data_IF_263865115317
#
_entry.id   IF_263865115317
#
_cell.length_a   1.000
_cell.length_b   1.000
_cell.length_c   1.000
_cell.angle_alpha   90.00
_cell.angle_beta   90.00
_cell.angle_gamma   90.00
#
_symmetry.space_group_name_H-M   'P 1'
#
loop_
_entity.id
_entity.type
_entity.pdbx_description
1 polymer ?
#
# COMPACT_ATOMS: atom_id res chain seq x y z
N UNK A 1 -11.13 -4.81 8.89
CA UNK A 1 -10.31 -5.07 8.03
C UNK A 1 -8.79 -4.99 8.89
N UNK A 2 -8.25 -3.59 9.61
CA UNK A 2 -6.78 -4.26 10.22
C UNK A 2 -6.81 -5.23 11.32
N UNK A 3 -7.92 -5.52 12.01
CA UNK A 3 -7.34 -6.25 13.08
C UNK A 3 -7.49 -7.62 12.70
N UNK A 4 -8.17 -7.90 10.95
CA UNK A 4 -8.25 -9.66 10.44
C UNK A 4 -6.51 -9.80 10.29
N UNK A 5 -6.36 -8.65 9.15
CA UNK A 5 -4.82 -8.71 8.78
C UNK A 5 -4.28 -8.71 9.91
N UNK A 6 -4.07 -8.10 11.14
CA UNK A 6 -3.20 -8.80 12.38
C UNK A 6 -3.47 -9.87 12.34
N UNK A 7 -4.20 -10.75 12.88
CA UNK A 7 -4.87 -12.31 13.34
C UNK A 7 -4.37 -12.88 11.99
N UNK A 8 -3.92 -12.66 10.81
CA UNK A 8 -3.85 -13.50 9.57
C UNK A 8 -2.20 -13.57 9.60
N UNK A 9 -1.83 -12.60 10.57
CA UNK A 9 -0.15 -12.46 10.43
C UNK A 9 0.62 -11.69 9.32
N UNK A 10 -0.49 -10.64 8.87
CA UNK A 10 0.36 -9.79 7.59
C UNK A 10 1.07 -9.07 7.86
N UNK A 11 2.64 -9.26 7.15
CA UNK A 11 3.43 -8.39 7.78
C UNK A 11 3.01 -7.15 6.71
N UNK A 12 2.48 -7.15 5.09
CA UNK A 12 3.07 -6.73 4.46
C UNK A 12 1.87 -6.29 3.45
N UNK A 13 1.56 -5.12 3.05
CA UNK A 13 0.26 -4.59 2.04
C UNK A 13 0.91 -3.82 0.67
N UNK A 14 0.74 -4.65 -0.26
CA UNK A 14 0.62 -4.21 -1.58
C UNK A 14 -0.92 -2.91 -1.86
N UNK A 15 -0.21 -1.61 -2.33
CA UNK A 15 -1.07 -0.85 -2.58
C UNK A 15 -0.90 -1.34 -3.98
N UNK A 16 -2.21 -1.03 -4.66
CA UNK A 16 -1.82 -1.04 -6.29
C UNK A 16 -2.69 -0.07 -6.59
N UNK A 17 -1.67 0.80 -7.80
CA UNK A 17 -2.88 1.69 -8.77
C UNK A 17 -2.41 1.70 -10.29
N UNK A 18 -3.54 2.35 -11.43
CA UNK A 18 -3.05 1.88 -12.03
C UNK A 18 -2.50 3.42 -13.15
N UNK A 19 -1.65 3.55 -13.45
CA UNK A 19 -0.72 5.29 -13.89
C UNK A 19 -1.41 5.79 -15.04
N UNK A 20 -1.03 7.01 -15.76
CA UNK A 20 -1.81 7.38 -16.88
C UNK A 20 -1.84 6.12 -18.12
N UNK A 21 -0.59 5.59 -18.36
CA UNK A 21 -0.52 4.66 -19.21
C UNK A 21 -1.23 3.36 -19.43
N UNK A 22 -2.23 3.19 -18.12
CA UNK A 22 -2.49 2.23 -17.73
C UNK A 22 -1.90 0.77 -17.38
N UNK A 23 -0.84 1.26 -17.01
CA UNK A 23 0.07 0.00 -15.94
C UNK A 23 0.46 0.07 -15.01
N UNK A 24 0.12 -1.46 -14.21
CA UNK A 24 -0.22 -1.20 -13.02
C UNK A 24 0.76 -1.53 -12.18
N UNK A 25 1.18 -0.80 -10.99
CA UNK A 25 2.21 -0.28 -10.44
C UNK A 25 1.51 -0.60 -8.98
N UNK A 26 2.77 -1.12 -8.21
CA UNK A 26 2.53 -1.67 -6.67
C UNK A 26 3.67 -1.03 -5.44
N UNK A 27 3.15 -0.33 -4.64
CA UNK A 27 3.91 -0.16 -3.75
C UNK A 27 3.56 -1.37 -1.86
N UNK A 28 4.77 -1.73 -1.91
CA UNK A 28 4.36 -2.31 -0.75
C UNK A 28 4.84 -1.41 0.55
N UNK A 29 4.34 -1.84 1.57
CA UNK A 29 4.00 -0.98 3.04
C UNK A 29 3.93 -1.83 4.32
N UNK A 30 4.56 -1.78 5.21
CA UNK A 30 4.02 -2.49 6.32
C UNK A 30 2.80 -1.69 7.30
N UNK A 31 2.16 -3.38 7.70
CA UNK A 31 0.95 -3.41 7.95
C UNK A 31 0.53 -1.99 8.89
N UNK A 32 1.45 -2.10 9.60
CA UNK A 32 1.35 -0.85 10.92
C UNK A 32 1.21 0.83 10.55
N UNK A 33 1.78 0.93 8.93
CA UNK A 33 1.62 1.76 8.39
C UNK A 33 -0.18 1.85 7.23
N UNK A 34 -0.53 1.09 7.38
CA UNK A 34 -1.62 0.74 6.60
C UNK A 34 -2.60 1.80 6.94
N UNK A 35 -3.43 2.33 8.51
CA UNK A 35 -4.17 2.97 9.19
C UNK A 35 -4.14 4.22 8.36
N UNK A 36 -2.41 4.83 8.32
CA UNK A 36 -1.85 6.06 8.03
C UNK A 36 -2.17 6.32 6.74
N UNK A 37 -1.59 5.09 5.95
CA UNK A 37 -1.84 5.44 4.76
C UNK A 37 -2.85 5.67 4.07
N UNK A 38 -4.18 4.90 4.74
CA UNK A 38 -5.52 5.06 4.36
C UNK A 38 -6.14 6.36 4.23
N UNK A 39 -5.42 7.51 5.44
CA UNK A 39 -5.63 8.24 5.82
C UNK A 39 -5.24 9.84 5.03
N UNK A 40 -4.06 9.44 5.19
CA UNK A 40 -3.32 10.79 4.32
C UNK A 40 -2.65 10.27 3.15
N UNK A 41 -2.67 8.98 2.91
CA UNK A 41 -2.11 8.84 1.27
C UNK A 41 -0.55 8.25 2.11
N UNK A 42 0.35 7.55 0.68
CA UNK A 42 1.64 6.80 0.88
C UNK A 42 2.25 8.04 -0.37
N UNK A 43 2.92 8.80 0.59
CA UNK A 43 4.25 9.20 -0.76
C UNK A 43 5.27 8.51 -1.13
N UNK A 44 5.02 7.98 -2.60
CA UNK A 44 5.82 6.95 -3.39
C UNK A 44 7.30 7.80 -4.36
N UNK A 45 8.17 7.36 -4.36
CA UNK A 45 8.99 8.46 -5.32
C UNK A 45 8.65 6.89 -6.89
N UNK A 46 8.02 8.57 -7.86
CA UNK A 46 7.61 7.39 -9.19
C UNK A 46 8.33 7.41 -10.35
N UNK A 47 9.45 8.06 -9.99
CA UNK A 47 10.42 8.10 -10.87
C UNK A 47 11.39 6.34 -10.46
N UNK A 48 11.13 5.79 -9.78
CA UNK A 48 11.60 4.24 -9.33
C UNK A 48 10.42 3.00 -9.43
N UNK A 49 9.50 3.29 -10.15
CA UNK A 49 7.82 2.22 -10.54
C UNK A 49 7.45 2.53 -11.97
#
# INVERSE_FOLDING_TARGET
MIEAAKEGNIRFVQLQFTDIIGAVKAVTIPLHQLGDSLKHGTWFDGSSI
#
